data_IF_330301822808
#
_entry.id   IF_330301822808
#
_cell.length_a   1.000
_cell.length_b   1.000
_cell.length_c   1.000
_cell.angle_alpha   90.00
_cell.angle_beta   90.00
_cell.angle_gamma   90.00
#
_symmetry.space_group_name_H-M   'P 1'
#
loop_
_entity.id
_entity.type
_entity.pdbx_description
1 polymer ?
#
# COMPACT_ATOMS: atom_id res chain seq x y z
N UNK A 1 23.06 5.80 -12.06
CA UNK A 1 22.23 4.53 -11.90
C UNK A 1 20.51 5.21 -12.32
N UNK A 2 19.64 4.86 -12.65
CA UNK A 2 18.13 5.65 -12.93
C UNK A 2 17.35 6.00 -11.99
N UNK A 3 17.62 4.90 -11.01
CA UNK A 3 17.40 5.10 -9.50
C UNK A 3 17.27 6.29 -8.88
N UNK A 4 19.00 7.11 -8.85
CA UNK A 4 19.15 8.25 -8.25
C UNK A 4 18.72 8.96 -9.04
N UNK A 5 18.58 9.58 -10.49
CA UNK A 5 17.76 10.42 -10.90
C UNK A 5 16.47 10.77 -10.59
N UNK A 6 15.93 9.44 -10.90
CA UNK A 6 14.28 9.52 -10.22
C UNK A 6 14.50 9.89 -8.53
N UNK A 7 14.94 9.68 -7.64
CA UNK A 7 15.27 10.13 -6.48
C UNK A 7 15.63 11.68 -6.45
N UNK A 8 16.20 11.96 -6.93
CA UNK A 8 16.22 13.94 -7.68
C UNK A 8 15.32 13.90 -7.78
N UNK A 9 14.45 13.77 -9.15
CA UNK A 9 12.98 14.44 -9.21
C UNK A 9 11.92 14.44 -8.20
N UNK A 10 11.91 13.46 -7.82
CA UNK A 10 11.23 13.19 -6.84
C UNK A 10 11.45 14.25 -5.39
N UNK A 11 12.81 14.91 -5.17
CA UNK A 11 12.65 15.79 -4.41
C UNK A 11 12.08 15.97 -2.87
N UNK A 12 12.03 14.56 -2.58
CA UNK A 12 11.95 14.16 -0.99
C UNK A 12 10.54 14.01 -0.77
N UNK A 13 9.34 13.72 -1.92
CA UNK A 13 7.61 13.40 -2.37
C UNK A 13 7.84 11.96 -1.47
N UNK A 14 6.97 11.49 -0.38
CA UNK A 14 6.90 10.40 -0.18
C UNK A 14 5.97 9.61 -1.43
N UNK A 15 5.96 7.84 -1.12
CA UNK A 15 5.21 7.01 -2.10
C UNK A 15 4.26 6.57 -1.31
N UNK A 16 3.14 6.27 -1.67
CA UNK A 16 1.91 5.63 -0.88
C UNK A 16 1.67 4.32 -2.16
N UNK A 17 2.21 3.36 -1.22
CA UNK A 17 1.57 1.90 -1.85
C UNK A 17 0.09 1.34 -1.87
N UNK A 18 -1.09 1.45 -2.93
CA UNK A 18 -2.30 1.10 -2.82
C UNK A 18 -2.24 -0.49 -3.32
N UNK A 19 -3.79 -0.77 -2.69
CA UNK A 19 -3.93 -2.45 -3.40
C UNK A 19 -4.42 -3.43 -2.31
N UNK A 20 -4.91 -3.95 -2.96
CA UNK A 20 -5.53 -5.12 -1.70
C UNK A 20 -4.83 -5.70 -1.44
N UNK A 21 -5.20 -6.13 -0.17
CA UNK A 21 -4.31 -7.36 0.81
C UNK A 21 -3.64 -8.25 -0.01
N UNK A 22 -2.84 -8.82 0.32
CA UNK A 22 -2.10 -9.59 -0.61
C UNK A 22 -1.02 -9.08 -1.94
N UNK A 23 -1.07 -7.97 -2.31
CA UNK A 23 -0.71 -7.70 -3.31
C UNK A 23 0.44 -7.45 -3.75
N UNK A 24 1.45 -7.98 -1.88
CA UNK A 24 2.80 -7.46 -2.10
C UNK A 24 3.07 -5.99 -1.73
N UNK A 25 2.47 -4.90 -1.34
CA UNK A 25 3.04 -3.63 -1.00
C UNK A 25 4.22 -3.50 -0.43
N UNK A 26 4.23 -4.41 1.05
CA UNK A 26 5.56 -4.33 2.07
C UNK A 26 6.07 -4.80 1.10
N UNK A 27 6.24 -5.83 0.41
CA UNK A 27 7.40 -6.80 -0.05
C UNK A 27 8.40 -6.23 -1.35
N UNK A 28 7.68 -5.05 -2.02
CA UNK A 28 7.40 -4.17 -3.22
C UNK A 28 8.51 -3.25 -2.51
N UNK A 29 7.89 -3.02 -1.73
CA UNK A 29 7.98 -1.25 -0.75
C UNK A 29 9.42 -0.98 -0.30
N UNK A 30 9.87 -2.74 0.49
CA UNK A 30 11.18 -2.59 0.46
C UNK A 30 12.35 -2.45 -0.60
N UNK A 31 12.47 -3.33 -1.04
CA UNK A 31 13.27 -3.11 -2.59
C UNK A 31 12.97 -1.64 -3.20
N UNK A 32 11.82 -1.31 -3.48
CA UNK A 32 11.58 0.33 -3.96
C UNK A 32 12.38 1.03 -2.96
N UNK A 33 11.84 1.60 -1.73
CA UNK A 33 12.63 1.91 -1.08
C UNK A 33 14.52 2.19 -0.97
N UNK A 34 15.09 0.81 -1.03
CA UNK A 34 16.64 0.87 -0.77
C UNK A 34 17.14 1.38 -2.43
N UNK A 35 16.14 1.10 -3.50
CA UNK A 35 16.31 1.83 -4.69
C UNK A 35 16.25 2.90 -4.57
N UNK A 36 15.17 4.07 -4.48
CA UNK A 36 15.34 4.96 -3.94
C UNK A 36 16.32 5.73 -2.91
N UNK A 37 16.95 5.08 -2.06
CA UNK A 37 17.41 5.91 -0.56
C UNK A 37 16.44 6.46 0.56
N UNK A 38 15.19 5.82 0.28
CA UNK A 38 14.18 6.31 1.09
C UNK A 38 13.97 5.36 2.33
N UNK A 39 13.21 5.54 3.26
CA UNK A 39 12.92 4.91 4.63
C UNK A 39 11.59 4.38 4.20
N UNK A 40 11.17 2.54 4.36
CA UNK A 40 10.15 1.99 4.09
C UNK A 40 9.03 2.20 5.15
N UNK A 41 7.83 2.39 5.40
CA UNK A 41 7.13 2.05 6.21
C UNK A 41 6.09 1.42 6.51
N UNK A 42 5.68 0.50 7.07
CA UNK A 42 4.38 -0.26 6.80
C UNK A 42 3.00 0.25 7.81
N UNK A 43 1.77 0.93 7.12
CA UNK A 43 1.02 1.61 8.52
C UNK A 43 0.57 0.89 9.29
N UNK A 44 0.16 -0.79 8.93
CA UNK A 44 -0.79 -1.54 9.34
C UNK A 44 0.48 -1.99 10.84
N UNK A 45 1.78 -2.12 10.51
CA UNK A 45 2.64 -2.10 11.84
C UNK A 45 2.54 -1.57 12.86
N UNK A 46 2.70 0.02 12.17
CA UNK A 46 2.76 1.36 13.03
C UNK A 46 1.27 1.25 13.47
N UNK A 47 0.19 0.89 13.02
CA UNK A 47 -0.94 0.88 13.75
C UNK A 47 -0.58 -0.49 14.91
N UNK A 48 -0.45 -1.43 14.78
CA UNK A 48 0.06 -2.32 16.16
C UNK A 48 0.28 -1.99 17.23
N UNK A 49 1.86 -1.39 16.90
CA UNK A 49 2.55 -0.68 17.66
C UNK A 49 2.07 0.43 18.45
N UNK A 50 1.18 1.10 17.90
CA UNK A 50 0.60 2.44 18.69
C UNK A 50 0.13 1.97 19.85
N UNK A 51 -1.30 0.79 19.12
CA UNK A 51 -2.42 0.24 19.69
C UNK A 51 -1.78 -0.36 20.89
N UNK A 52 -0.49 -1.32 20.95
CA UNK A 52 -0.21 -2.37 21.46
C UNK A 52 -1.23 -3.75 21.31
N UNK A 53 -1.52 -3.62 20.07
CA UNK A 53 -2.80 -5.09 20.16
C UNK A 53 -2.71 -4.88 18.64
N UNK A 54 -2.58 -6.60 18.11
CA UNK A 54 -2.85 -6.87 16.84
C UNK A 54 -4.28 -6.08 16.02
N UNK A 55 -3.94 -6.01 14.57
CA UNK A 55 -5.20 -5.67 14.18
C UNK A 55 -6.53 -6.06 14.61
N UNK A 56 -6.05 -7.70 14.45
CA UNK A 56 -7.33 -8.44 14.47
C UNK A 56 -7.66 -8.57 15.91
N UNK A 57 -7.09 -8.55 16.72
CA UNK A 57 -7.76 -8.30 18.46
C UNK A 57 -8.81 -6.68 18.33
N UNK A 58 -7.62 -5.50 17.73
CA UNK A 58 -8.73 -4.26 17.43
C UNK A 58 -9.57 -4.02 16.73
N UNK A 59 -10.00 -4.64 15.90
CA UNK A 59 -11.40 -5.35 15.09
C UNK A 59 -12.00 -6.02 16.11
N UNK A 60 -11.79 -7.35 16.53
CA UNK A 60 -12.50 -7.79 17.47
C UNK A 60 -12.84 -6.95 19.05
N UNK A 61 -11.81 -5.98 19.38
CA UNK A 61 -12.50 -6.06 20.54
C UNK A 61 -13.00 -4.51 20.58
N UNK A 62 -12.82 -3.70 19.56
CA UNK A 62 -13.13 -2.44 19.06
C UNK A 62 -13.70 -1.75 18.06
N UNK A 63 -13.92 -2.81 17.15
CA UNK A 63 -14.44 -2.72 15.26
C UNK A 63 -13.85 -2.00 14.52
N UNK A 64 -14.33 -1.75 13.35
CA UNK A 64 -13.94 -1.21 12.22
C UNK A 64 -13.37 0.10 12.36
N UNK A 65 -14.41 1.00 12.69
CA UNK A 65 -14.95 2.20 12.98
C UNK A 65 -13.51 2.51 13.94
N UNK A 66 -13.22 1.80 14.97
CA UNK A 66 -12.29 2.36 15.85
C UNK A 66 -10.67 2.27 15.10
N UNK A 67 -10.45 1.18 14.45
CA UNK A 67 -9.31 0.61 13.71
C UNK A 67 -9.79 1.87 12.17
N UNK A 68 -10.09 2.47 11.62
CA UNK A 68 -9.97 3.56 10.81
C UNK A 68 -9.78 5.15 11.26
N UNK A 69 -10.31 4.99 12.33
CA UNK A 69 -9.98 6.20 13.22
C UNK A 69 -8.30 6.45 13.56
N UNK A 70 -8.26 5.26 13.56
CA UNK A 70 -6.39 4.95 14.20
C UNK A 70 -5.52 5.04 12.62
N UNK A 71 -6.09 4.36 11.92
CA UNK A 71 -5.78 4.53 10.17
C UNK A 71 -5.06 5.41 9.88
N UNK A 72 -5.94 6.64 10.11
CA UNK A 72 -6.49 8.07 9.77
C UNK A 72 -5.35 8.64 10.19
N UNK A 73 -5.30 8.53 11.57
CA UNK A 73 -4.47 9.18 12.43
C UNK A 73 -2.38 8.90 12.34
N UNK A 74 -2.28 7.70 11.82
CA UNK A 74 -1.25 6.90 11.78
C UNK A 74 -0.75 7.60 10.50
N UNK A 75 -2.03 7.57 9.56
CA UNK A 75 -1.57 8.19 8.45
C UNK A 75 -0.80 9.43 8.01
N UNK A 76 -2.10 9.82 8.94
CA UNK A 76 -1.91 11.77 9.08
C UNK A 76 -0.09 12.06 9.90
N UNK A 77 0.62 10.90 11.10
CA UNK A 77 1.80 11.32 11.25
C UNK A 77 2.52 10.74 10.12
N UNK A 78 2.74 9.91 9.90
CA UNK A 78 3.82 9.22 9.01
C UNK A 78 3.87 9.77 7.75
N UNK A 79 2.45 10.79 7.68
CA UNK A 79 2.71 11.52 5.67
C UNK A 79 3.51 13.33 6.73
N UNK A 80 3.92 13.25 7.85
CA UNK A 80 4.71 14.66 8.33
C UNK A 80 6.41 14.72 7.73
N UNK A 81 6.41 13.02 7.82
CA UNK A 81 7.88 13.11 7.13
C UNK A 81 8.07 12.65 4.89
N UNK A 82 8.88 13.07 5.26
CA UNK A 82 9.89 13.23 4.00
C UNK A 82 10.46 12.19 3.51
N UNK A 83 10.71 11.70 1.87
CA UNK A 83 11.58 10.28 1.19
C UNK A 83 11.20 9.01 1.35
N UNK A 84 9.65 8.89 2.00
CA UNK A 84 8.95 7.61 2.33
C UNK A 84 8.40 7.03 1.17
N UNK A 85 8.79 5.42 1.29
CA UNK A 85 7.83 4.44 0.76
C UNK A 85 7.10 3.44 2.05
N UNK A 86 5.77 4.28 1.40
CA UNK A 86 4.61 3.49 2.34
C UNK A 86 3.54 2.82 1.91
N UNK A 87 3.68 1.34 2.59
CA UNK A 87 2.89 0.39 2.49
C UNK A 87 1.12 0.94 3.38
N UNK A 88 0.39 0.77 2.60
CA UNK A 88 -0.98 1.07 3.34
C UNK A 88 -1.52 -0.33 3.79
N UNK A 89 -2.80 0.01 4.62
CA UNK A 89 -3.96 -1.15 4.79
C UNK A 89 -4.70 -1.05 3.26
N UNK A 90 -5.47 -2.21 3.18
CA UNK A 90 -5.95 -2.44 2.34
C UNK A 90 -7.25 -1.46 2.01
N UNK A 91 -7.88 -0.91 3.20
CA UNK A 91 -8.62 -0.31 3.49
C UNK A 91 -8.70 1.20 3.16
N UNK A 92 -7.35 1.90 3.48
CA UNK A 92 -6.73 3.42 3.13
C UNK A 92 -7.58 3.87 2.19
N UNK A 93 -8.37 3.79 0.98
CA UNK A 93 -8.64 4.45 -0.16
C UNK A 93 -9.93 4.72 -0.10
N UNK A 94 -10.49 4.15 1.19
CA UNK A 94 -12.35 4.21 1.17
C UNK A 94 -12.60 5.42 2.34
N UNK A 95 -11.16 6.25 2.85
CA UNK A 95 -11.61 7.60 3.19
C UNK A 95 -11.14 8.48 2.17
N UNK A 96 -11.87 9.38 1.97
CA UNK A 96 -11.48 10.82 1.70
C UNK A 96 -10.83 11.35 2.02
N UNK A 97 -10.34 11.70 3.28
CA UNK A 97 -9.29 12.83 4.54
C UNK A 97 -8.18 11.94 4.04
N UNK A 98 -7.79 10.71 3.85
CA UNK A 98 -6.79 9.76 3.51
C UNK A 98 -6.62 9.73 1.80
N UNK A 99 -7.25 10.28 1.29
CA UNK A 99 -6.44 10.60 -0.02
C UNK A 99 -6.31 12.15 0.18
N UNK A 100 -6.43 12.90 0.82
CA UNK A 100 -6.26 14.33 0.96
C UNK A 100 -5.08 14.30 1.23
N UNK A 101 -4.56 13.05 2.37
CA UNK A 101 -2.98 13.11 2.53
C UNK A 101 -2.33 12.32 1.60
N UNK A 102 -2.51 11.67 0.77
CA UNK A 102 -1.81 10.20 0.00
C UNK A 102 -1.62 11.74 -1.27
N UNK A 103 -2.08 12.10 -1.80
CA UNK A 103 -2.10 12.97 -3.08
C UNK A 103 -1.29 13.81 -2.75
N UNK A 104 -0.70 14.34 -1.58
CA UNK A 104 0.79 15.23 -0.85
C UNK A 104 2.15 14.65 -1.77
N UNK A 105 1.87 13.15 -2.34
CA UNK A 105 3.15 12.23 -2.68
C UNK A 105 2.92 11.52 -4.19
N UNK A 106 3.08 10.43 -3.97
CA UNK A 106 2.60 9.83 -5.64
C UNK A 106 2.02 8.56 -4.71
N UNK A 107 0.92 7.96 -5.60
CA UNK A 107 0.17 7.07 -5.64
C UNK A 107 0.43 5.90 -6.09
N UNK A 108 0.76 4.81 -5.78
CA UNK A 108 1.31 3.86 -6.74
C UNK A 108 0.22 2.54 -6.47
N UNK A 109 -0.63 1.89 -7.38
CA UNK A 109 -1.59 1.09 -7.14
C UNK A 109 -0.66 -0.51 -8.16
N UNK A 110 -0.57 -1.20 -6.30
CA UNK A 110 0.00 -2.53 -7.14
C UNK A 110 -1.68 -3.72 -7.35
N UNK A 111 -1.76 -3.83 -8.73
CA UNK A 111 -2.83 -4.21 -9.30
C UNK A 111 -2.42 -5.85 -9.24
N UNK A 112 -2.88 -6.92 -8.67
CA UNK A 112 -2.81 -8.53 -9.25
C UNK A 112 -4.39 -9.12 -9.44
N UNK A 113 -4.04 -9.85 -10.22
CA UNK A 113 -5.87 -10.51 -10.47
C UNK A 113 -5.77 -11.60 -9.41
N UNK A 114 -7.18 -11.63 -9.62
CA UNK A 114 -7.90 -12.55 -7.79
C UNK A 114 -7.53 -13.39 -8.03
N UNK A 115 -6.90 -14.31 -8.64
CA UNK A 115 -6.55 -15.69 -8.64
C UNK A 115 -4.83 -15.87 -8.23
N UNK A 116 -3.90 -14.26 -8.39
CA UNK A 116 -2.59 -14.46 -7.51
C UNK A 116 -2.86 -14.11 -6.37
N UNK A 117 -3.70 -13.26 -6.19
CA UNK A 117 -4.16 -13.31 -4.82
C UNK A 117 -4.43 -14.23 -3.87
N UNK A 118 -5.74 -14.85 -4.55
CA UNK A 118 -6.16 -16.03 -3.87
C UNK A 118 -5.29 -16.85 -3.52
N UNK A 119 -3.83 -17.11 -4.22
CA UNK A 119 -2.96 -18.40 -4.37
C UNK A 119 -2.14 -17.88 -2.94
N UNK A 120 -1.70 -16.85 -2.79
CA UNK A 120 -0.81 -16.05 -2.23
C UNK A 120 -1.68 -16.04 -0.72
N UNK A 121 -2.53 -15.59 -0.36
CA UNK A 121 -3.72 -16.03 0.77
C UNK A 121 -3.90 -17.51 1.25
N UNK A 122 -3.57 -18.19 0.24
CA UNK A 122 -3.85 -19.47 1.15
C UNK A 122 -2.46 -20.02 1.22
N UNK A 123 -1.42 -19.79 0.99
CA UNK A 123 -0.02 -20.17 1.22
C UNK A 123 0.43 -18.86 2.55
N UNK A 124 0.05 -18.01 3.09
CA UNK A 124 0.50 -16.94 3.98
C UNK A 124 -0.67 -17.49 5.71
N UNK A 125 -0.15 -18.26 6.41
CA UNK A 125 -1.06 -18.60 7.61
C UNK A 125 -1.18 -17.42 8.73
N UNK A 126 -1.20 -16.07 8.03
CA UNK A 126 -1.48 -14.82 8.51
C UNK A 126 -2.90 -14.35 9.12
N UNK A 127 -3.70 -14.20 10.00
CA UNK A 127 -4.81 -14.24 10.36
C UNK A 127 -5.54 -12.70 9.81
N UNK A 128 -6.52 -12.78 9.22
CA UNK A 128 -6.79 -11.44 7.60
C UNK A 128 -8.49 -11.13 8.63
N UNK A 129 -8.59 -10.45 9.96
CA UNK A 129 -9.90 -10.14 10.38
C UNK A 129 -11.19 -9.96 9.02
N UNK A 130 -11.22 -8.91 7.92
CA UNK A 130 -11.76 -8.93 7.32
C UNK A 130 -12.11 -10.22 6.74
N UNK A 131 -11.42 -11.14 6.52
CA UNK A 131 -11.44 -12.47 5.91
C UNK A 131 -11.10 -13.78 6.36
N UNK A 132 -12.05 -13.78 7.10
CA UNK A 132 -11.92 -15.14 7.91
C UNK A 132 -13.28 -16.13 7.70
N UNK A 133 -12.83 -17.40 7.37
CA UNK A 133 -14.27 -18.17 6.90
C UNK A 133 -14.24 -19.08 5.86
N UNK A 134 -15.30 -20.07 5.37
CA UNK A 134 -15.65 -20.69 4.55
C UNK A 134 -15.73 -19.79 3.03
N UNK A 135 -16.15 -18.05 3.05
CA UNK A 135 -16.56 -17.33 2.69
C UNK A 135 -15.26 -16.74 1.93
N UNK A 136 -14.37 -16.81 2.18
CA UNK A 136 -13.19 -15.82 1.49
C UNK A 136 -13.32 -15.38 0.47
N UNK A 137 -13.52 -16.46 -0.36
CA UNK A 137 -13.74 -16.40 -2.04
C UNK A 137 -14.77 -14.78 -2.60
N UNK A 138 -15.53 -15.08 -2.10
CA UNK A 138 -17.03 -14.09 -2.40
C UNK A 138 -16.51 -12.66 -1.68
N UNK A 139 -16.16 -12.73 -0.13
CA UNK A 139 -15.75 -11.57 0.61
C UNK A 139 -14.79 -10.71 -0.11
N UNK A 140 -13.72 -11.44 -0.63
CA UNK A 140 -12.73 -10.99 -1.37
C UNK A 140 -12.81 -10.32 -3.01
N UNK A 141 -14.03 -11.43 -3.61
CA UNK A 141 -14.39 -10.69 -4.69
C UNK A 141 -15.55 -9.20 -4.51
N UNK A 142 -16.40 -9.15 -3.73
CA UNK A 142 -16.56 -8.18 -3.04
C UNK A 142 -16.09 -6.67 -2.80
N UNK A 143 -15.21 -7.25 -2.04
CA UNK A 143 -13.64 -6.23 -1.53
C UNK A 143 -13.38 -5.64 -2.97
N UNK A 144 -12.30 -6.68 -3.97
CA UNK A 144 -12.13 -6.09 -4.93
C UNK A 144 -12.78 -5.11 -5.97
N UNK A 145 -14.41 -5.49 -6.26
CA UNK A 145 -15.26 -4.87 -7.03
C UNK A 145 -15.52 -3.66 -6.18
N UNK A 146 -15.61 -3.21 -5.31
CA UNK A 146 -15.84 -2.04 -4.55
C UNK A 146 -14.66 -0.89 -4.50
N UNK A 147 -13.80 -1.75 -4.44
CA UNK A 147 -12.21 -0.87 -4.07
C UNK A 147 -11.45 -0.89 -5.43
N UNK A 148 -11.42 -1.44 -6.45
CA UNK A 148 -10.92 -1.28 -7.34
C UNK A 148 -10.94 0.07 -8.56
N UNK A 149 -12.29 0.64 -8.26
CA UNK A 149 -12.63 2.18 -9.22
C UNK A 149 -11.83 3.03 -7.86
N UNK A 150 -11.46 2.58 -6.79
CA UNK A 150 -10.89 3.75 -5.59
C UNK A 150 -9.50 3.60 -6.05
N UNK A 151 -9.06 2.36 -5.68
CA UNK A 151 -7.53 2.32 -6.30
C UNK A 151 -7.01 2.53 -7.90
N UNK A 152 -8.00 2.87 -8.84
CA UNK A 152 -7.74 3.45 -10.04
C UNK A 152 -7.20 4.63 -10.61
N UNK A 153 -7.66 5.45 -9.12
CA UNK A 153 -7.94 7.05 -8.84
C UNK A 153 -5.66 7.14 -8.65
N UNK A 154 -4.98 6.00 -8.54
CA UNK A 154 -3.59 6.03 -8.12
C UNK A 154 -2.97 6.76 -9.83
N UNK A 155 -1.58 7.90 -8.93
CA UNK A 155 -1.31 7.98 -10.66
C UNK A 155 -0.17 7.03 -11.05
N UNK A 156 -0.06 5.73 -10.70
CA UNK A 156 0.52 4.98 -11.07
C UNK A 156 0.15 3.57 -11.16
N UNK A 157 -0.64 3.27 -11.93
CA UNK A 157 -1.00 1.44 -12.28
C UNK A 157 0.21 0.91 -12.59
N UNK A 158 0.29 -0.50 -11.90
CA UNK A 158 1.21 -1.35 -11.85
C UNK A 158 0.60 -2.68 -11.92
N UNK A 159 0.86 -3.80 -13.00
CA UNK A 159 0.42 -5.14 -13.12
C UNK A 159 1.08 -6.01 -12.83
N UNK A 160 1.91 -6.71 -11.69
CA UNK A 160 2.73 -7.77 -11.64
C UNK A 160 2.27 -8.49 -12.00
N UNK A 161 2.85 -9.41 -13.18
CA UNK A 161 2.90 -10.72 -13.42
C UNK A 161 3.53 -12.08 -12.42
N UNK A 162 2.85 -11.98 -11.33
CA UNK A 162 3.65 -12.43 -10.09
C UNK A 162 5.40 -12.63 -10.04
N UNK A 163 5.92 -11.82 -10.55
CA UNK A 163 6.98 -11.29 -11.15
C UNK A 163 7.89 -10.93 -9.39
N UNK A 164 9.33 -11.17 -9.33
CA UNK A 164 10.00 -11.06 -8.06
C UNK A 164 9.79 -9.65 -7.55
N UNK A 165 9.32 -9.03 -6.30
CA UNK A 165 8.93 -7.88 -5.88
C UNK A 165 10.67 -7.00 -6.30
N UNK A 166 11.81 -7.59 -6.16
CA UNK A 166 13.03 -6.13 -7.09
C UNK A 166 12.70 -6.02 -8.45
N UNK A 167 12.27 -7.10 -9.06
CA UNK A 167 11.10 -6.54 -10.31
C UNK A 167 10.47 -5.95 -10.26
N UNK A 168 9.72 -5.75 -10.05
CA UNK A 168 8.19 -5.15 -9.74
C UNK A 168 8.99 -3.41 -8.95
N UNK A 169 9.40 -3.43 -8.46
CA UNK A 169 10.25 -2.30 -7.70
C UNK A 169 11.12 -1.62 -8.90
N UNK A 170 11.70 -2.67 -10.00
CA UNK A 170 12.90 -1.66 -10.61
C UNK A 170 11.70 -1.41 -12.16
N UNK A 171 10.34 -2.05 -12.37
CA UNK A 171 9.46 -1.60 -12.74
C UNK A 171 9.06 -0.11 -12.70
N UNK A 172 8.37 -0.31 -11.17
CA UNK A 172 8.34 1.18 -10.62
C UNK A 172 9.11 2.36 -11.34
N UNK A 173 10.52 1.75 -10.90
CA UNK A 173 11.58 3.21 -10.91
C UNK A 173 11.44 3.18 -12.57
N UNK A 174 11.31 2.44 -13.27
CA UNK A 174 11.41 2.96 -15.10
C UNK A 174 10.12 3.85 -15.10
N UNK A 175 9.07 3.91 -14.62
CA UNK A 175 7.81 3.98 -14.96
C UNK A 175 7.52 5.66 -14.04
N UNK A 176 8.23 6.00 -13.17
CA UNK A 176 8.14 7.17 -12.49
C UNK A 176 8.83 8.06 -13.23
N UNK A 177 9.39 8.25 -14.06
CA UNK A 177 9.86 9.46 -14.64
C UNK A 177 8.73 9.92 -15.58
N UNK A 178 7.67 9.06 -16.24
CA UNK A 178 6.90 9.43 -16.66
C UNK A 178 5.46 10.36 -16.08
N UNK A 179 5.43 10.10 -14.75
CA UNK A 179 4.20 11.01 -13.86
C UNK A 179 5.00 12.17 -12.82
N UNK A 180 6.33 12.00 -12.51
CA UNK A 180 7.23 13.14 -12.03
C UNK A 180 7.29 13.99 -13.07
N UNK A 181 7.10 15.49 -12.45
CA UNK A 181 7.72 16.67 -13.51
C UNK A 181 9.43 16.96 -12.96
N UNK A 182 9.94 16.75 -14.41
CA UNK A 182 11.43 17.35 -14.30
C UNK A 182 11.54 18.45 -13.18
N UNK A 183 11.98 19.01 -12.45
CA UNK A 183 12.73 19.86 -11.61
C UNK A 183 13.14 20.93 -12.86
N UNK A 184 12.51 22.16 -13.04
CA UNK A 184 12.91 23.29 -14.11
C UNK A 184 14.71 23.44 -13.65
#
# INVERSE_FOLDING_TARGET
MQSGQVSKRLQGLSIYMVGIMGSGKSTVGKPLARLLNYTFIDTDKVIEEVANSKIAEIFRDHGESYFRQLEQEVLKEVSQRHSLVIATGGGIVTSIENWGVMRQGIIIWLDLSTSIIKMRLRMDAIERPLITGTNLETKLQELMKNRRPLYAEADLHILPANDPPEKVAQQIIEALPGIIKTPC
#
